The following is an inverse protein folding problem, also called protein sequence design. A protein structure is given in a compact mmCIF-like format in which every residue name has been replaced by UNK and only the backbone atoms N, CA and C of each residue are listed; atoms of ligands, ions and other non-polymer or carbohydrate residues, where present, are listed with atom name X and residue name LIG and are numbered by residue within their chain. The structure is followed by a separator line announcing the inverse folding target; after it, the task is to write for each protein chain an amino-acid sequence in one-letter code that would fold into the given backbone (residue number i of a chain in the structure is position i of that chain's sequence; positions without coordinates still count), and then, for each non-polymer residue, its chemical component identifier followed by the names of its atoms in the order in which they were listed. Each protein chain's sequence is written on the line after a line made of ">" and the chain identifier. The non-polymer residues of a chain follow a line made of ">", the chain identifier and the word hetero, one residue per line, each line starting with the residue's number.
data_IF_595991684462
#
_entry.id   IF_595991684462
#
_cell.length_a   1.000
_cell.length_b   1.000
_cell.length_c   1.000
_cell.angle_alpha   90.00
_cell.angle_beta   90.00
_cell.angle_gamma   90.00
#
_symmetry.space_group_name_H-M   'P 1'
#
loop_
_entity.id
_entity.type
_entity.pdbx_description
1 polymer ?
#
# COMPACT_ATOMS: atom_id res chain seq x y z
N UNK A 1 22.96 -3.36 -16.25
CA UNK A 1 22.59 -3.92 -15.04
C UNK A 1 24.26 -3.69 -13.69
N UNK A 2 24.68 -3.46 -12.70
CA UNK A 2 25.09 -3.87 -11.70
C UNK A 2 24.66 -5.05 -10.64
N UNK A 3 25.55 -5.56 -9.88
CA UNK A 3 25.47 -6.57 -8.32
C UNK A 3 24.41 -5.97 -8.16
N UNK A 4 24.33 -4.36 -7.88
CA UNK A 4 23.70 -3.78 -7.05
C UNK A 4 22.32 -3.91 -7.72
N UNK A 5 21.85 -3.76 -8.57
CA UNK A 5 20.69 -3.99 -8.78
C UNK A 5 19.72 -5.24 -9.15
N UNK A 6 20.66 -5.86 -9.38
CA UNK A 6 20.19 -7.75 -9.56
C UNK A 6 19.64 -8.00 -8.67
N UNK A 7 20.85 -7.66 -7.21
CA UNK A 7 20.71 -7.51 -5.99
C UNK A 7 18.89 -7.55 -5.75
N UNK A 8 18.55 -6.18 -5.86
CA UNK A 8 17.75 -5.46 -5.54
C UNK A 8 16.40 -6.39 -6.13
N UNK A 9 16.35 -6.49 -7.43
CA UNK A 9 15.28 -7.15 -8.21
C UNK A 9 15.33 -8.92 -7.80
N UNK A 10 16.66 -9.44 -7.78
CA UNK A 10 16.22 -10.58 -7.01
C UNK A 10 15.59 -10.68 -5.20
N UNK A 11 15.89 -9.37 -4.73
CA UNK A 11 15.57 -9.30 -3.47
C UNK A 11 13.57 -9.26 -3.33
N UNK A 12 13.50 -8.78 -4.31
CA UNK A 12 11.84 -7.86 -4.21
C UNK A 12 11.27 -9.32 -4.91
N UNK A 13 11.59 -10.44 -5.52
CA UNK A 13 11.47 -11.50 -6.26
C UNK A 13 11.00 -12.26 -4.99
N UNK A 14 11.97 -12.75 -4.15
CA UNK A 14 12.09 -13.43 -3.05
C UNK A 14 11.29 -12.85 -1.85
N UNK A 15 10.81 -11.54 -1.95
CA UNK A 15 10.06 -11.28 -0.90
C UNK A 15 8.32 -11.42 -1.42
N UNK A 16 7.99 -11.34 -2.40
CA UNK A 16 6.53 -11.44 -3.19
C UNK A 16 6.68 -12.70 -3.25
N UNK A 17 7.53 -14.17 -3.24
CA UNK A 17 7.52 -15.02 -3.47
C UNK A 17 7.14 -16.03 -1.67
N UNK A 18 8.24 -15.66 -0.82
CA UNK A 18 8.48 -15.83 0.49
C UNK A 18 8.66 -15.08 1.34
N UNK A 19 7.65 -13.92 1.65
CA UNK A 19 8.01 -12.87 2.62
C UNK A 19 9.40 -12.81 3.52
N UNK A 20 9.71 -11.77 4.20
CA UNK A 20 10.53 -11.32 4.78
C UNK A 20 11.10 -12.60 5.83
N UNK A 21 10.24 -13.02 6.48
CA UNK A 21 10.93 -14.51 7.31
C UNK A 21 11.89 -15.24 6.64
N UNK A 22 10.86 -16.27 5.86
CA UNK A 22 11.52 -16.97 4.99
C UNK A 22 12.39 -16.79 4.28
N UNK A 23 13.00 -15.57 3.59
CA UNK A 23 14.03 -15.28 2.54
C UNK A 23 15.32 -15.26 3.33
N UNK A 24 16.05 -15.97 2.63
CA UNK A 24 17.32 -15.80 2.55
C UNK A 24 18.78 -15.18 2.40
N UNK A 25 19.83 -15.11 2.47
CA UNK A 25 20.66 -14.00 1.70
C UNK A 25 20.98 -15.16 0.30
N UNK A 26 21.03 -16.81 0.46
CA UNK A 26 21.57 -17.36 -0.53
C UNK A 26 20.49 -17.52 -1.54
N UNK A 27 19.03 -17.46 -0.68
CA UNK A 27 17.82 -17.33 -2.27
C UNK A 27 17.94 -16.14 -3.11
N UNK A 28 18.53 -14.60 -2.19
CA UNK A 28 18.20 -13.68 -3.21
C UNK A 28 19.77 -13.75 -4.27
N UNK A 29 20.66 -14.01 -3.73
CA UNK A 29 21.94 -14.81 -4.69
C UNK A 29 21.36 -15.25 -5.83
N UNK A 30 20.78 -16.73 -5.46
CA UNK A 30 20.23 -17.76 -6.29
C UNK A 30 19.32 -17.15 -7.74
N UNK A 31 18.43 -15.80 -7.02
CA UNK A 31 17.91 -15.08 -7.98
C UNK A 31 18.49 -13.88 -8.60
N UNK A 32 19.34 -13.35 -8.32
CA UNK A 32 20.10 -12.21 -8.35
C UNK A 32 20.72 -12.78 -9.84
N UNK A 33 21.99 -13.71 -9.35
CA UNK A 33 22.70 -14.24 -10.18
C UNK A 33 24.30 -13.59 -9.53
N UNK A 34 23.87 -12.30 -8.93
CA UNK A 34 25.10 -11.98 -7.86
C UNK A 34 25.74 -13.00 -7.19
N UNK A 35 26.94 -12.51 -6.36
CA UNK A 35 27.81 -13.06 -5.63
C UNK A 35 26.98 -13.07 -3.79
N UNK A 36 27.60 -13.82 -2.66
CA UNK A 36 27.10 -12.94 -1.37
C UNK A 36 27.66 -12.32 -1.01
N UNK A 37 29.15 -11.67 -1.16
CA UNK A 37 29.32 -10.58 -0.51
C UNK A 37 29.64 -9.53 -0.99
N UNK A 38 28.61 -9.31 -2.17
CA UNK A 38 27.78 -8.12 -2.95
C UNK A 38 26.62 -7.75 -1.89
N UNK A 39 26.31 -8.48 -1.30
CA UNK A 39 24.64 -8.17 -0.37
C UNK A 39 25.69 -7.50 0.66
N UNK A 40 26.62 -7.67 1.75
CA UNK A 40 27.12 -7.13 2.41
C UNK A 40 27.94 -5.83 1.80
N UNK A 41 28.77 -5.53 0.80
CA UNK A 41 29.11 -4.45 0.03
C UNK A 41 28.30 -2.81 -0.62
N UNK A 42 27.06 -3.53 -0.81
CA UNK A 42 26.37 -2.81 -1.31
C UNK A 42 25.01 -2.24 -0.42
N UNK A 43 24.71 -3.05 0.47
CA UNK A 43 23.39 -2.93 1.05
C UNK A 43 23.79 -3.24 2.83
N UNK A 44 25.02 -3.74 3.30
CA UNK A 44 25.29 -4.17 4.51
C UNK A 44 25.09 -5.07 5.39
N UNK A 45 23.60 -5.71 5.08
CA UNK A 45 22.93 -7.15 5.45
C UNK A 45 21.83 -7.19 4.77
N UNK A 46 21.16 -8.65 4.83
CA UNK A 46 20.17 -9.40 3.84
C UNK A 46 18.95 -8.56 4.42
N UNK A 47 18.87 -7.61 5.65
CA UNK A 47 17.42 -7.40 6.42
C UNK A 47 17.33 -6.11 5.54
N UNK A 48 18.57 -4.91 5.44
CA UNK A 48 18.73 -4.21 4.92
C UNK A 48 18.07 -4.08 3.82
N UNK A 49 18.97 -4.88 2.79
CA UNK A 49 18.46 -5.08 1.53
C UNK A 49 16.72 -5.58 1.12
N UNK A 50 16.29 -6.49 2.23
CA UNK A 50 14.78 -7.08 2.09
C UNK A 50 14.09 -5.58 2.46
N UNK A 51 14.55 -4.53 3.28
CA UNK A 51 14.05 -3.19 3.54
C UNK A 51 13.93 -2.24 2.16
N UNK A 52 15.33 -1.96 1.55
CA UNK A 52 14.75 -1.39 0.16
C UNK A 52 14.12 -2.15 -0.95
N UNK A 53 14.28 -3.26 -0.80
CA UNK A 53 13.61 -4.57 -1.74
C UNK A 53 11.68 -3.78 -1.49
N UNK A 54 11.51 -3.89 -0.40
CA UNK A 54 10.09 -3.44 0.67
C UNK A 54 9.75 -2.18 -0.01
N UNK A 55 10.36 -1.81 0.08
CA UNK A 55 9.98 0.36 0.13
C UNK A 55 9.90 0.41 -1.36
N UNK A 56 10.98 -0.24 -2.42
CA UNK A 56 10.81 -0.32 -4.08
C UNK A 56 9.46 -0.70 -4.49
N UNK A 57 8.85 -1.65 -3.78
CA UNK A 57 7.64 -2.40 -4.21
C UNK A 57 6.35 -1.87 -3.97
N UNK A 58 6.51 -1.08 -2.78
CA UNK A 58 5.48 -0.72 -2.12
C UNK A 58 5.28 1.17 -2.91
N UNK A 59 6.26 1.54 -3.24
CA UNK A 59 6.76 2.95 -4.14
C UNK A 59 5.60 2.78 -5.43
N UNK A 60 6.28 1.09 -6.13
CA UNK A 60 5.89 1.10 -7.44
C UNK A 60 4.23 0.51 -6.84
N UNK A 61 3.97 0.42 -5.89
CA UNK A 61 2.65 -0.28 -5.81
C UNK A 61 1.57 0.77 -5.75
N UNK A 62 2.07 1.82 -5.03
CA UNK A 62 1.87 3.27 -4.90
C UNK A 62 1.50 4.15 -5.95
N UNK A 63 2.21 4.25 -7.19
CA UNK A 63 1.80 4.86 -8.31
C UNK A 63 0.95 4.48 -8.93
N UNK A 64 -0.04 3.32 -8.36
CA UNK A 64 -1.27 2.63 -8.99
C UNK A 64 -2.18 3.55 -8.81
N UNK A 65 -2.54 4.35 -7.65
CA UNK A 65 -3.16 5.04 -6.72
C UNK A 65 -3.18 6.85 -8.02
N UNK A 66 -2.08 6.99 -8.25
CA UNK A 66 -1.77 8.28 -8.98
C UNK A 66 -2.43 8.28 -10.57
N UNK A 67 -3.14 7.39 -11.18
CA UNK A 67 -3.82 7.42 -12.32
C UNK A 67 -5.10 7.09 -12.41
N UNK A 68 -5.93 7.98 -12.30
CA UNK A 68 -7.90 7.67 -12.57
C UNK A 68 -7.78 7.12 -14.38
N UNK A 69 -8.52 6.79 -14.07
CA UNK A 69 -8.90 5.55 -15.16
C UNK A 69 -8.91 6.60 -16.58
N UNK A 70 -7.99 6.92 -17.51
CA UNK A 70 -8.48 7.99 -18.31
C UNK A 70 -9.65 7.44 -19.49
N UNK A 71 -10.66 8.79 -19.07
CA UNK A 71 -11.89 8.38 -19.60
C UNK A 71 -12.82 8.45 -18.86
N UNK A 72 -12.78 8.76 -17.32
CA UNK A 72 -13.71 8.61 -16.15
C UNK A 72 -14.12 9.47 -14.75
N UNK A 73 -13.54 10.47 -15.08
CA UNK A 73 -13.50 11.67 -14.29
C UNK A 73 -15.28 12.33 -14.63
N UNK A 74 -16.23 11.34 -14.45
CA UNK A 74 -17.78 12.06 -14.29
C UNK A 74 -18.08 13.39 -13.01
N UNK A 75 -17.52 12.11 -12.00
CA UNK A 75 -17.57 12.59 -10.60
C UNK A 75 -16.90 13.75 -10.12
N UNK A 76 -17.87 14.44 -9.53
CA UNK A 76 -17.47 15.74 -8.76
C UNK A 76 -16.39 15.09 -7.49
N UNK A 77 -15.32 15.59 -7.19
CA UNK A 77 -13.89 15.71 -6.27
C UNK A 77 -15.53 15.92 -5.23
N UNK A 78 -14.98 14.86 -4.15
CA UNK A 78 -15.86 14.88 -2.73
C UNK A 78 -16.99 14.42 -2.86
N UNK A 79 -18.11 13.90 -3.88
CA UNK A 79 -18.97 13.16 -4.04
C UNK A 79 -19.20 12.08 -3.84
N UNK A 80 -20.52 11.32 -3.18
CA UNK A 80 -20.45 9.83 -3.19
C UNK A 80 -20.11 9.39 -4.39
N UNK A 81 -20.78 9.56 -5.31
CA UNK A 81 -20.12 9.19 -6.68
C UNK A 81 -19.00 8.42 -6.98
N UNK A 82 -18.04 9.69 -6.31
CA UNK A 82 -16.47 9.78 -6.83
C UNK A 82 -16.07 8.81 -5.87
N UNK A 83 -16.59 8.64 -4.32
CA UNK A 83 -16.00 7.72 -2.94
C UNK A 83 -16.47 6.47 -3.67
N UNK A 84 -17.78 6.18 -4.18
CA UNK A 84 -17.91 4.55 -4.67
C UNK A 84 -17.17 4.22 -5.56
N UNK A 85 -16.99 5.04 -7.02
CA UNK A 85 -15.57 5.05 -8.25
C UNK A 85 -14.64 4.49 -7.63
N UNK A 86 -14.02 5.00 -6.82
CA UNK A 86 -12.43 5.53 -6.42
C UNK A 86 -12.32 3.97 -5.46
N UNK A 87 -13.34 3.71 -4.62
CA UNK A 87 -13.49 2.60 -3.84
C UNK A 87 -13.07 0.98 -4.81
N UNK A 88 -14.23 1.36 -5.77
CA UNK A 88 -14.43 0.35 -6.26
C UNK A 88 -13.19 -0.35 -7.18
N UNK A 89 -12.44 0.83 -8.09
CA UNK A 89 -10.61 0.92 -8.59
C UNK A 89 -9.89 0.12 -7.86
N UNK A 90 -10.35 0.79 -6.65
CA UNK A 90 -8.82 0.40 -5.50
C UNK A 90 -9.37 -1.42 -5.14
N UNK A 91 -10.11 -1.93 -4.51
CA UNK A 91 -10.94 -2.76 -4.49
C UNK A 91 -10.73 -4.21 -5.85
N UNK A 92 -10.81 -3.61 -6.67
CA UNK A 92 -10.25 -4.01 -8.40
C UNK A 92 -8.58 -4.31 -8.21
N UNK A 93 -8.10 -3.65 -7.41
CA UNK A 93 -6.29 -4.14 -7.54
C UNK A 93 -5.97 -4.81 -6.64
N UNK A 94 -6.85 -5.71 -5.26
CA UNK A 94 -6.75 -6.31 -4.63
C UNK A 94 -6.19 -7.55 -4.62
N UNK A 95 -6.44 -7.97 -5.73
CA UNK A 95 -5.76 -9.31 -5.88
C UNK A 95 -3.99 -9.31 -6.24
N UNK A 96 -3.83 -8.36 -7.33
CA UNK A 96 -2.73 -8.24 -7.75
C UNK A 96 -1.90 -7.58 -6.35
N UNK A 97 -2.23 -6.80 -5.41
CA UNK A 97 -1.53 -6.40 -4.43
C UNK A 97 -2.01 -7.03 -3.47
N UNK A 98 -1.40 -8.42 -3.29
CA UNK A 98 -2.20 -9.69 -2.37
C UNK A 98 -0.83 -10.14 -1.44
N UNK A 99 0.18 -10.09 -2.25
CA UNK A 99 1.56 -10.50 -1.54
C UNK A 99 1.80 -9.11 -0.92
N UNK A 100 1.85 -8.05 -1.34
CA UNK A 100 2.07 -6.67 -1.00
C UNK A 100 1.53 -6.51 0.59
N UNK A 101 0.31 -6.68 0.53
CA UNK A 101 -0.65 -6.71 1.58
C UNK A 101 0.02 -7.96 2.74
N UNK A 102 0.11 -9.04 2.28
CA UNK A 102 0.80 -10.30 3.01
C UNK A 102 1.82 -9.71 3.92
N UNK A 103 2.94 -8.96 3.30
CA UNK A 103 4.54 -8.65 3.40
C UNK A 103 4.41 -7.20 4.51
N UNK A 104 2.91 -6.45 4.27
CA UNK A 104 2.76 -5.37 5.29
C UNK A 104 2.36 -5.83 6.80
N UNK A 105 1.32 -7.23 6.78
CA UNK A 105 1.07 -8.25 8.02
C UNK A 105 2.37 -8.55 8.61
N UNK A 106 3.29 -9.07 7.62
CA UNK A 106 4.71 -9.19 8.36
C UNK A 106 5.35 -8.43 9.33
N UNK A 107 5.38 -7.14 8.72
CA UNK A 107 5.98 -6.15 9.27
C UNK A 107 5.20 -5.45 10.70
N UNK A 108 3.68 -5.91 10.58
CA UNK A 108 2.81 -5.46 11.81
C UNK A 108 3.02 -6.54 12.70
N UNK A 109 2.98 -8.04 12.85
CA UNK A 109 3.60 -8.85 13.61
C UNK A 109 4.83 -9.47 13.69
N UNK A 110 5.80 -8.95 13.57
CA UNK A 110 7.09 -9.35 13.30
C UNK A 110 7.77 -7.58 14.11
N UNK A 111 7.02 -7.03 14.52
CA UNK A 111 7.67 -5.36 14.63
C UNK A 111 9.15 -5.24 15.31
N UNK A 112 9.49 -5.91 16.32
CA UNK A 112 10.61 -5.78 17.17
C UNK A 112 11.85 -6.12 16.12
N UNK A 113 11.71 -7.32 15.28
CA UNK A 113 12.67 -7.86 14.19
C UNK A 113 12.43 -6.80 13.07
N UNK A 114 11.62 -6.18 12.19
CA UNK A 114 11.33 -5.37 11.11
C UNK A 114 11.11 -3.91 11.59
N UNK A 115 12.11 -3.72 12.79
CA UNK A 115 11.80 -2.23 13.47
C UNK A 115 12.24 -1.13 12.31
N UNK A 116 13.38 -1.27 11.51
CA UNK A 116 13.59 -0.89 10.32
C UNK A 116 12.63 -0.33 9.31
N UNK A 117 12.03 -1.52 8.96
CA UNK A 117 10.63 -1.14 8.07
C UNK A 117 9.59 -0.31 8.07
N UNK A 118 9.32 -0.73 9.89
CA UNK A 118 8.52 0.13 10.25
C UNK A 118 8.78 1.95 10.28
N UNK A 119 10.07 1.67 10.62
CA UNK A 119 10.61 3.13 10.61
C UNK A 119 10.20 3.65 9.46
N UNK A 120 10.68 3.37 7.93
CA UNK A 120 10.26 3.80 6.58
C UNK A 120 8.67 3.96 6.75
N UNK A 121 7.83 2.81 7.02
CA UNK A 121 6.81 2.87 6.98
C UNK A 121 5.51 4.07 7.42
N UNK A 122 6.28 4.59 8.52
CA UNK A 122 5.37 5.41 9.25
C UNK A 122 5.74 6.98 8.93
N UNK A 123 7.06 7.15 8.46
CA UNK A 123 7.52 8.02 7.41
C UNK A 123 6.55 8.37 6.05
N UNK A 124 6.05 7.11 5.66
CA UNK A 124 5.43 7.04 4.27
C UNK A 124 3.78 7.29 4.58
N UNK A 125 3.60 6.83 6.13
CA UNK A 125 1.83 7.51 6.07
C UNK A 125 1.40 8.85 6.07
N UNK A 126 2.41 9.43 5.82
CA UNK A 126 1.36 10.80 5.94
C UNK A 126 1.44 11.22 4.12
N UNK A 127 2.38 10.25 3.21
CA UNK A 127 2.11 10.89 1.82
C UNK A 127 1.24 10.19 1.37
N UNK A 128 0.79 8.64 1.63
CA UNK A 128 -0.18 7.10 1.44
C UNK A 128 -1.50 8.33 1.57
N UNK A 129 -1.69 9.04 2.87
CA UNK A 129 -2.77 9.69 3.49
C UNK A 129 -3.01 10.83 2.57
N UNK A 130 -2.13 11.20 2.21
CA UNK A 130 -2.28 13.01 0.94
C UNK A 130 -2.51 12.58 -0.95
N UNK A 131 -2.48 11.44 -0.91
CA UNK A 131 -2.27 11.04 -2.19
C UNK A 131 -3.96 10.38 -2.35
N UNK A 132 -4.22 9.82 -1.01
CA UNK A 132 -5.85 8.71 -0.90
C UNK A 132 -6.22 10.35 -0.59
N UNK A 133 -6.62 11.10 -0.06
CA UNK A 133 -6.83 12.24 -0.34
C UNK A 133 -7.26 12.97 -1.50
N UNK A 134 -6.34 13.45 -2.00
CA UNK A 134 -6.16 13.69 -3.07
C UNK A 134 -7.21 13.50 -4.46
N UNK A 135 -6.68 11.99 -4.44
CA UNK A 135 -7.86 11.10 -5.14
C UNK A 135 -9.35 10.96 -4.99
N UNK A 136 -9.64 11.20 -3.58
CA UNK A 136 -11.36 11.13 -3.34
C UNK A 136 -11.74 12.99 -3.26
N UNK A 137 -11.34 13.65 -2.98
CA UNK A 137 -11.38 15.03 -2.91
C UNK A 137 -11.14 15.70 -4.46
N UNK A 138 -10.43 15.21 -5.53
CA UNK A 138 -9.89 15.77 -6.96
C UNK A 138 -9.29 17.06 -6.95
N UNK A 139 -8.41 17.31 -5.36
CA UNK A 139 -7.75 18.06 -5.13
C UNK A 139 -6.27 17.75 -5.42
N UNK A 140 -5.67 18.57 -6.23
CA UNK A 140 -4.09 17.86 -6.75
C UNK A 140 -3.23 17.88 -5.19
N UNK A 141 -2.32 17.01 -5.23
CA UNK A 141 -1.70 16.45 -3.63
C UNK A 141 -0.57 17.63 -3.17
N UNK A 142 -0.14 17.66 -4.27
CA UNK A 142 1.05 18.80 -4.23
C UNK A 142 0.68 20.05 -3.25
N UNK A 143 -1.05 20.50 -3.24
CA UNK A 143 -2.12 21.55 -2.75
C UNK A 143 -2.49 21.42 -2.14
N UNK A 144 -3.16 20.01 -1.63
CA UNK A 144 -4.13 19.18 -0.55
C UNK A 144 -3.79 19.90 0.63
N UNK A 145 -4.86 20.57 1.54
CA UNK A 145 -4.85 21.51 2.91
C UNK A 145 -4.43 20.40 4.23
N UNK A 146 -3.39 20.61 4.77
CA UNK A 146 -3.57 19.50 5.76
C UNK A 146 -4.62 19.01 6.98
N UNK A 147 -5.67 20.08 6.95
CA UNK A 147 -6.57 19.65 7.60
C UNK A 147 -7.12 18.56 6.71
N UNK A 148 -7.41 18.36 5.26
CA UNK A 148 -7.99 17.35 4.92
C UNK A 148 -7.03 16.01 4.67
N UNK A 149 -6.04 16.32 5.17
CA UNK A 149 -4.97 15.27 5.26
C UNK A 149 -5.24 14.39 6.46
N UNK A 150 -5.25 15.52 7.39
CA UNK A 150 -5.49 14.52 8.44
C UNK A 150 -6.78 14.50 9.11
N UNK A 151 -7.43 14.73 8.49
CA UNK A 151 -9.15 14.28 8.76
C UNK A 151 -9.58 13.20 7.43
N UNK A 152 -9.64 13.67 6.73
CA UNK A 152 -9.82 12.77 5.60
C UNK A 152 -9.39 11.98 4.92
N UNK A 153 -7.91 12.26 4.81
CA UNK A 153 -6.75 11.06 4.48
C UNK A 153 -6.67 10.06 5.38
N UNK A 154 -6.40 10.29 6.93
CA UNK A 154 -6.42 9.29 8.24
C UNK A 154 -8.21 8.36 8.07
N UNK A 155 -9.05 9.40 7.88
CA UNK A 155 -10.41 8.25 7.67
C UNK A 155 -10.57 7.49 6.11
N UNK A 156 -9.89 7.69 4.84
CA UNK A 156 -9.44 6.95 4.16
C UNK A 156 -8.68 5.82 4.43
N UNK A 157 -7.49 6.07 4.87
CA UNK A 157 -6.49 5.21 5.22
C UNK A 157 -6.82 3.57 6.11
N UNK A 158 -8.10 4.27 7.00
CA UNK A 158 -8.30 3.48 8.03
C UNK A 158 -9.53 2.59 7.47
N UNK A 159 -10.25 2.66 6.44
CA UNK A 159 -10.94 2.22 5.82
C UNK A 159 -10.13 1.17 4.68
N UNK A 160 -9.06 1.75 3.92
CA UNK A 160 -8.32 0.92 3.66
C UNK A 160 -7.79 0.06 4.19
N UNK A 161 -7.60 0.12 5.30
CA UNK A 161 -6.51 -0.98 6.30
C UNK A 161 -7.57 -1.90 6.36
N UNK A 162 -8.61 -1.43 6.87
CA UNK A 162 -9.84 -2.30 7.91
C UNK A 162 -10.50 -3.20 5.84
N UNK A 163 -10.44 -2.59 5.26
CA UNK A 163 -10.88 -3.39 3.76
C UNK A 163 -10.07 -4.14 3.70
N UNK A 164 -8.62 -4.24 3.27
CA UNK A 164 -7.39 -4.89 3.31
C UNK A 164 -7.73 -6.29 3.93
N UNK A 165 -7.77 -6.28 5.62
CA UNK A 165 -7.94 -7.14 6.09
C UNK A 165 -8.99 -7.95 5.96
N UNK A 166 -10.10 -7.38 5.86
CA UNK A 166 -11.51 -8.27 5.49
C UNK A 166 -11.13 -9.04 3.88
N UNK A 167 -10.74 -8.41 2.63
CA UNK A 167 -10.18 -9.38 2.00
C UNK A 167 -9.05 -10.29 1.86
N UNK A 168 -7.69 -10.06 2.25
CA UNK A 168 -7.28 -11.00 2.89
C UNK A 168 -7.44 -12.28 4.12
N UNK A 169 -8.93 -11.97 4.86
CA UNK A 169 -9.41 -13.17 5.83
C UNK A 169 -10.37 -13.55 4.95
N UNK A 170 -10.91 -12.89 4.36
CA UNK A 170 -12.28 -14.02 3.53
C UNK A 170 -12.85 -12.70 2.59
N UNK A 171 -12.51 -12.96 1.07
CA UNK A 171 -12.23 -12.19 -0.39
C UNK A 171 -14.06 -12.18 -0.72
N UNK A 172 -14.99 -13.67 -0.40
CA UNK A 172 -16.17 -13.84 -1.13
C UNK A 172 -16.90 -12.73 -0.44
N UNK A 173 -16.76 -12.48 1.17
CA UNK A 173 -17.31 -12.08 1.73
C UNK A 173 -17.56 -9.98 2.49
N UNK A 174 -15.86 -9.73 1.79
CA UNK A 174 -15.23 -8.98 1.84
C UNK A 174 -16.30 -7.66 1.91
N UNK A 175 -16.19 -6.23 2.18
CA UNK A 175 -17.21 -5.66 1.92
C UNK A 175 -16.87 -4.72 0.45
N UNK A 176 -17.99 -4.48 -0.24
CA UNK A 176 -17.56 -3.60 -1.47
C UNK A 176 -18.04 -2.21 -1.86
N UNK A 177 -17.54 -1.48 -2.47
CA UNK A 177 -17.60 -0.08 -2.47
C UNK A 177 -19.38 0.06 -2.85
N UNK A 178 -20.00 0.00 -3.49
CA UNK A 178 -21.22 0.04 -3.20
C UNK A 178 -21.67 -0.04 -1.42
N UNK A 179 -21.70 -0.92 -1.49
CA UNK A 179 -21.72 -1.40 0.38
C UNK A 179 -21.39 -0.68 1.68
N UNK A 180 -20.42 -0.34 1.12
CA UNK A 180 -19.51 1.38 1.73
C UNK A 180 -19.60 2.31 1.48
N UNK A 181 -20.49 2.66 0.51
CA UNK A 181 -21.10 3.72 -0.02
C UNK A 181 -22.38 4.20 0.81
N UNK A 182 -23.37 3.12 0.49
CA UNK A 182 -24.40 2.78 0.81
C UNK A 182 -24.45 3.02 2.50
N UNK A 183 -23.69 2.21 3.76
CA UNK A 183 -23.60 2.27 4.80
C UNK A 183 -22.98 3.52 5.37
N UNK A 184 -21.95 4.56 4.75
CA UNK A 184 -21.82 5.79 4.74
C UNK A 184 -22.77 6.60 4.82
N UNK A 185 -23.21 6.44 3.78
CA UNK A 185 -24.85 7.40 3.36
C UNK A 185 -25.98 7.14 4.48
N UNK A 186 -26.07 6.25 4.44
CA UNK A 186 -27.02 5.99 6.48
C UNK A 186 -27.00 6.03 7.14
N UNK A 187 -25.41 6.33 7.62
CA UNK A 187 -24.87 6.49 8.73
C UNK A 187 -24.88 7.95 9.02
N UNK A 188 -24.70 8.60 8.08
CA UNK A 188 -24.68 10.59 8.18
C UNK A 188 -25.57 11.15 8.35
N UNK A 189 -27.28 10.33 7.10
CA UNK A 189 -28.02 10.40 7.47
C UNK A 189 -28.81 10.48 8.63
N UNK A 190 -28.58 9.57 9.45
CA UNK A 190 -28.86 9.15 11.21
C UNK A 190 -28.57 9.90 11.71
N UNK A 191 -26.93 10.13 11.46
CA UNK A 191 -26.32 11.45 12.38
C UNK A 191 -27.34 12.69 12.46
N UNK A 192 -27.31 13.15 10.89
CA UNK A 192 -27.72 14.72 10.62
C UNK A 192 -28.96 14.43 11.57
N UNK A 193 -30.21 13.55 11.25
CA UNK A 193 -31.27 13.34 12.18
C UNK A 193 -31.76 13.57 13.89
N UNK A 194 -30.47 13.29 14.45
CA UNK A 194 -30.58 12.82 15.66
C UNK A 194 -29.97 14.32 16.65
#
# INVERSE_FOLDING_TARGET
>A
MGHRDDLLEGAKRCLLEKGFVSTTARDIVKESGANLASIGYHYGSKDALLVEAFVALVEKAGGGFDEPPAGESGAKGGSLERFEQVWSNILRGFPESRSIWMLTFEVITQGERLAGVRDLLIKAQREGRSGLAAVFTGIEESVIPDDVVENEGRFYATLLNGLMVQWLFDPESATTAEQLTEGMRRVMRRASEA
#
